data_IF_261875782508
#
_entry.id   IF_261875782508
#
_cell.length_a   1.000
_cell.length_b   1.000
_cell.length_c   1.000
_cell.angle_alpha   90.00
_cell.angle_beta   90.00
_cell.angle_gamma   90.00
#
_symmetry.space_group_name_H-M   'P 1'
#
loop_
_entity.id
_entity.type
_entity.pdbx_description
1 polymer ?
#
# COMPACT_ATOMS: atom_id res chain seq x y z
N UNK A 1 3.07 -28.94 23.12
CA UNK A 1 1.32 -28.65 23.60
C UNK A 1 1.13 -27.56 22.54
N UNK A 2 -0.03 -27.59 21.50
CA UNK A 2 -0.33 -26.98 20.16
C UNK A 2 -0.96 -26.03 20.88
N UNK A 3 -0.53 -24.57 20.99
CA UNK A 3 -1.37 -23.38 21.41
C UNK A 3 -2.14 -22.77 20.26
N UNK A 4 -3.08 -23.53 20.55
CA UNK A 4 -4.47 -23.13 20.05
C UNK A 4 -4.51 -20.91 19.51
N UNK A 5 -3.91 -20.65 19.19
CA UNK A 5 -3.67 -19.47 18.63
C UNK A 5 -4.48 -18.67 17.37
N UNK A 6 -6.22 -19.16 17.52
CA UNK A 6 -6.94 -18.40 16.80
C UNK A 6 -7.39 -17.01 16.48
N UNK A 7 -6.22 -16.09 15.60
CA UNK A 7 -6.83 -14.80 15.22
C UNK A 7 -5.48 -14.21 16.32
N UNK A 8 -4.45 -14.94 17.31
CA UNK A 8 -3.28 -14.92 18.22
C UNK A 8 -1.72 -14.50 17.29
N UNK A 9 -1.20 -13.49 17.16
CA UNK A 9 -0.11 -13.81 16.82
C UNK A 9 0.85 -14.11 17.89
N UNK A 10 1.86 -15.21 17.04
CA UNK A 10 2.41 -16.20 18.37
C UNK A 10 4.05 -15.34 18.88
N UNK A 11 4.11 -13.68 18.01
CA UNK A 11 5.00 -13.22 18.33
C UNK A 11 6.26 -13.58 17.70
N UNK A 12 6.99 -12.58 17.29
CA UNK A 12 8.56 -12.64 16.67
C UNK A 12 9.22 -13.94 16.88
N UNK A 13 9.62 -13.63 17.95
CA UNK A 13 10.47 -14.57 18.87
C UNK A 13 10.20 -15.83 19.23
N UNK A 14 9.10 -16.31 18.86
CA UNK A 14 8.24 -17.42 18.85
C UNK A 14 8.27 -18.13 17.31
N UNK A 15 7.98 -17.56 16.85
CA UNK A 15 7.90 -17.75 15.22
C UNK A 15 9.42 -17.90 14.24
N UNK A 16 10.58 -16.72 15.11
CA UNK A 16 11.91 -17.33 14.92
C UNK A 16 12.12 -18.47 15.57
N UNK A 17 12.40 -18.82 16.81
CA UNK A 17 12.36 -19.94 17.13
C UNK A 17 12.09 -21.17 16.50
N UNK A 18 10.66 -21.25 16.22
CA UNK A 18 10.73 -22.42 15.76
C UNK A 18 11.35 -22.75 13.93
N UNK A 19 11.71 -21.78 13.83
CA UNK A 19 12.17 -21.75 12.32
C UNK A 19 13.99 -21.72 12.81
N UNK A 20 14.40 -22.33 14.21
CA UNK A 20 15.79 -22.31 14.13
C UNK A 20 16.62 -21.10 14.16
N UNK A 21 16.16 -19.70 14.10
CA UNK A 21 16.71 -18.59 13.74
C UNK A 21 17.10 -17.60 14.76
N UNK A 22 16.33 -17.86 15.68
CA UNK A 22 16.67 -16.80 17.24
C UNK A 22 17.75 -17.29 17.70
N UNK A 23 18.31 -15.99 18.38
CA UNK A 23 19.96 -16.21 18.85
C UNK A 23 19.49 -15.44 19.99
N UNK A 24 20.38 -16.10 21.63
CA UNK A 24 20.36 -15.11 22.90
C UNK A 24 20.91 -14.20 22.38
N UNK A 25 19.69 -13.06 23.44
CA UNK A 25 20.39 -11.71 23.42
C UNK A 25 19.81 -11.11 21.94
N UNK A 26 19.33 -11.40 20.92
CA UNK A 26 18.77 -10.67 19.97
C UNK A 26 17.57 -9.71 20.64
N UNK A 27 17.66 -8.59 20.22
CA UNK A 27 17.31 -7.10 19.76
C UNK A 27 15.93 -7.69 19.07
N UNK A 28 14.82 -7.23 19.80
CA UNK A 28 13.54 -6.85 18.61
C UNK A 28 13.99 -5.88 17.68
N UNK A 29 14.24 -4.87 17.61
CA UNK A 29 14.71 -3.48 16.87
C UNK A 29 16.29 -3.16 16.93
N UNK A 30 17.01 -3.03 16.02
CA UNK A 30 18.62 -2.53 16.25
C UNK A 30 18.08 -0.81 15.46
N UNK A 31 18.73 -0.37 15.99
CA UNK A 31 19.02 1.07 15.53
C UNK A 31 18.94 1.36 13.86
N UNK A 32 19.91 0.50 13.56
CA UNK A 32 19.83 1.25 11.68
C UNK A 32 18.45 0.33 11.12
N UNK A 33 17.95 -0.58 11.80
CA UNK A 33 16.02 -1.45 11.20
C UNK A 33 15.25 0.41 11.44
N UNK A 34 15.65 0.81 12.72
CA UNK A 34 14.63 1.94 12.78
C UNK A 34 14.83 3.52 11.64
N UNK A 35 15.86 3.70 11.45
CA UNK A 35 16.36 4.36 10.49
C UNK A 35 16.09 4.32 8.89
N UNK A 36 15.40 3.16 9.08
CA UNK A 36 15.41 2.79 7.58
C UNK A 36 15.96 2.79 6.35
N UNK A 37 17.22 3.80 6.08
CA UNK A 37 17.64 4.88 5.26
C UNK A 37 18.72 4.01 4.34
N UNK A 38 19.37 3.05 5.23
CA UNK A 38 20.23 1.96 4.30
C UNK A 38 20.29 0.57 5.51
N UNK A 39 19.78 -0.27 4.89
CA UNK A 39 19.86 -1.55 5.43
C UNK A 39 20.67 -1.96 4.46
N UNK A 40 22.05 -2.32 4.96
CA UNK A 40 23.39 -3.06 4.09
C UNK A 40 22.81 -4.83 3.92
N UNK A 41 23.12 -4.83 2.58
CA UNK A 41 22.11 -6.14 2.17
C UNK A 41 22.12 -7.63 3.30
N UNK A 42 23.54 -7.94 3.75
CA UNK A 42 23.32 -8.82 4.35
C UNK A 42 23.78 -8.35 6.34
N UNK A 43 22.77 -7.95 7.22
CA UNK A 43 23.30 -7.99 8.79
C UNK A 43 21.67 -8.50 9.04
N UNK A 44 21.71 -9.63 9.56
CA UNK A 44 21.34 -10.10 10.35
C UNK A 44 20.81 -9.42 12.30
N UNK A 45 20.33 -7.69 11.81
CA UNK A 45 21.08 -7.31 13.52
C UNK A 45 20.06 -7.38 14.24
N UNK A 46 18.82 -8.02 14.01
CA UNK A 46 17.66 -7.73 15.21
C UNK A 46 16.61 -8.68 14.47
N UNK A 47 15.63 -9.34 15.08
CA UNK A 47 14.48 -10.37 14.88
C UNK A 47 13.87 -9.40 13.60
N UNK A 48 13.34 -8.51 14.01
CA UNK A 48 11.83 -7.44 12.97
C UNK A 48 12.98 -7.83 11.63
N UNK A 49 14.35 -7.45 11.41
CA UNK A 49 15.21 -7.60 10.11
C UNK A 49 15.06 -9.41 9.50
N UNK A 50 15.20 -9.74 10.15
CA UNK A 50 15.22 -11.20 9.94
C UNK A 50 14.40 -12.13 9.64
N UNK A 51 12.63 -11.39 10.27
CA UNK A 51 11.64 -12.34 10.13
C UNK A 51 11.07 -11.26 8.64
N UNK A 52 11.78 -9.94 8.20
CA UNK A 52 11.20 -9.36 7.06
C UNK A 52 11.79 -9.97 5.88
N UNK A 53 13.10 -10.73 5.76
CA UNK A 53 13.87 -11.33 5.22
C UNK A 53 13.30 -12.70 4.85
N UNK A 54 13.05 -13.40 5.73
CA UNK A 54 12.34 -14.70 5.36
C UNK A 54 11.77 -15.06 3.96
N UNK A 55 11.79 -16.02 3.33
CA UNK A 55 11.53 -16.26 1.90
C UNK A 55 9.94 -16.28 2.37
N UNK A 56 9.18 -16.85 2.96
CA UNK A 56 7.44 -16.65 3.29
C UNK A 56 7.00 -15.69 3.88
N UNK A 57 7.78 -14.45 4.17
CA UNK A 57 7.67 -13.05 4.19
C UNK A 57 7.49 -12.27 3.15
N UNK A 58 8.65 -12.17 2.47
CA UNK A 58 8.97 -11.88 1.10
C UNK A 58 8.03 -12.26 0.07
N UNK A 59 8.03 -13.58 -0.01
CA UNK A 59 7.23 -13.94 -1.57
C UNK A 59 5.22 -14.16 -0.33
N UNK A 60 4.98 -13.19 0.14
CA UNK A 60 3.84 -13.07 0.68
C UNK A 60 3.27 -12.06 0.04
N UNK A 61 2.19 -12.10 -1.09
CA UNK A 61 1.30 -11.16 -1.32
C UNK A 61 0.17 -10.80 -0.45
N UNK A 62 -0.22 -9.64 -0.27
CA UNK A 62 -1.29 -9.56 0.37
C UNK A 62 -2.71 -9.34 -0.11
N UNK A 63 -3.46 -10.20 0.48
CA UNK A 63 -5.29 -11.06 0.20
C UNK A 63 -5.41 -10.16 -1.14
N UNK A 64 -5.50 -8.80 -1.18
CA UNK A 64 -6.36 -8.05 -1.86
C UNK A 64 -4.86 -8.28 -3.34
N UNK A 65 -4.18 -7.89 -2.77
CA UNK A 65 -3.24 -8.56 -4.40
C UNK A 65 -3.73 -9.60 -4.87
N UNK A 66 -3.45 -10.53 -4.29
CA UNK A 66 -3.89 -11.96 -4.54
C UNK A 66 -5.39 -12.09 -5.44
N UNK A 67 -5.85 -11.92 -4.89
CA UNK A 67 -7.40 -11.52 -5.39
C UNK A 67 -7.98 -10.69 -6.44
N UNK A 68 -6.75 -9.29 -7.15
CA UNK A 68 -6.73 -8.79 -8.28
C UNK A 68 -6.31 -9.60 -9.36
N UNK A 69 -5.09 -10.49 -8.82
CA UNK A 69 -4.30 -11.18 -9.75
C UNK A 69 -4.98 -12.39 -10.12
N UNK A 70 -5.36 -12.83 -9.18
CA UNK A 70 -6.39 -14.10 -9.37
C UNK A 70 -7.52 -14.15 -10.83
N UNK A 71 -7.82 -12.62 -11.35
CA UNK A 71 -8.47 -12.40 -11.65
C UNK A 71 -7.83 -11.65 -13.11
N UNK A 72 -6.88 -12.17 -12.83
CA UNK A 72 -5.56 -11.35 -14.24
C UNK A 72 -5.09 -10.01 -14.71
N UNK A 73 -6.00 -9.25 -13.44
CA UNK A 73 -5.19 -7.83 -13.30
C UNK A 73 -3.93 -7.32 -12.75
N UNK A 74 -3.26 -6.67 -13.06
CA UNK A 74 -2.07 -6.09 -12.64
C UNK A 74 -1.90 -4.89 -11.17
N UNK A 75 -1.22 -5.37 -10.31
CA UNK A 75 -1.82 -4.62 -9.02
C UNK A 75 -0.61 -3.37 -9.33
N UNK A 76 -0.67 -1.98 -9.18
CA UNK A 76 0.23 -0.78 -9.13
C UNK A 76 0.40 -0.63 -7.70
N UNK A 77 1.53 -0.31 -7.43
CA UNK A 77 1.24 0.22 -6.01
C UNK A 77 2.68 1.20 -6.20
N UNK A 78 1.96 2.59 -5.58
CA UNK A 78 2.56 3.93 -5.29
C UNK A 78 3.57 3.87 -4.33
N UNK A 79 4.13 4.66 -4.31
CA UNK A 79 4.84 5.45 -3.52
C UNK A 79 4.48 5.60 -2.23
N UNK A 80 4.32 5.77 -1.05
CA UNK A 80 3.66 6.59 -0.09
C UNK A 80 4.04 7.58 0.54
N UNK A 81 2.84 8.22 0.53
CA UNK A 81 2.71 9.97 0.77
C UNK A 81 3.34 10.65 -0.42
N UNK A 82 2.89 10.03 -1.62
CA UNK A 82 3.28 10.77 -3.25
C UNK A 82 2.12 10.75 -4.04
N UNK A 83 1.06 11.38 -3.92
CA UNK A 83 -0.27 11.46 -4.32
C UNK A 83 0.19 12.15 -5.24
N UNK A 84 1.21 12.74 -6.12
CA UNK A 84 1.45 13.43 -7.59
C UNK A 84 1.59 12.18 -8.90
N UNK A 85 2.02 10.81 -8.29
CA UNK A 85 1.67 9.96 -9.05
C UNK A 85 0.75 9.00 -9.37
N UNK A 86 -0.45 9.49 -8.50
CA UNK A 86 -1.58 8.55 -8.59
C UNK A 86 -2.83 9.82 -9.46
N UNK A 87 -2.59 9.38 -10.82
CA UNK A 87 -3.33 10.00 -11.74
C UNK A 87 -4.90 10.47 -11.02
N UNK A 88 -5.37 9.77 -10.42
CA UNK A 88 -6.86 9.31 -10.16
C UNK A 88 -7.11 10.92 -9.34
N UNK A 89 -5.78 11.64 -8.72
CA UNK A 89 -5.70 12.95 -8.32
C UNK A 89 -6.15 14.19 -9.07
N UNK A 90 -5.20 14.02 -10.44
CA UNK A 90 -6.17 15.22 -11.34
C UNK A 90 -7.66 15.49 -11.79
N UNK A 91 -7.71 13.59 -11.66
CA UNK A 91 -9.19 13.19 -12.42
C UNK A 91 -9.97 13.70 -11.08
N UNK A 92 -9.86 13.99 -10.41
CA UNK A 92 -10.40 14.12 -9.18
C UNK A 92 -10.78 15.61 -8.78
N UNK A 93 -9.81 16.17 -9.08
CA UNK A 93 -9.44 17.67 -9.16
C UNK A 93 -10.03 18.17 -10.46
N UNK A 94 -10.14 18.03 -11.51
CA UNK A 94 -11.05 18.29 -12.36
C UNK A 94 -12.93 18.40 -12.02
N UNK A 95 -13.30 16.91 -12.00
CA UNK A 95 -14.48 16.56 -11.28
C UNK A 95 -14.56 18.18 -10.11
N UNK A 96 -13.96 18.21 -9.19
CA UNK A 96 -14.41 18.93 -8.01
C UNK A 96 -14.42 20.27 -8.29
N UNK A 97 -13.66 20.85 -9.50
CA UNK A 97 -13.70 22.21 -9.97
C UNK A 97 -14.84 22.32 -10.65
N UNK A 98 -15.33 21.25 -11.40
CA UNK A 98 -17.14 21.42 -12.11
C UNK A 98 -17.79 21.14 -11.12
N UNK A 99 -18.05 20.57 -10.32
CA UNK A 99 -19.03 20.50 -8.89
C UNK A 99 -18.99 21.27 -8.36
N UNK A 100 -17.60 22.15 -8.40
CA UNK A 100 -17.34 23.62 -7.03
C UNK A 100 -18.19 24.80 -7.88
N UNK A 101 -18.21 24.71 -9.53
CA UNK A 101 -18.72 25.95 -10.51
C UNK A 101 -20.20 26.38 -10.63
N UNK A 102 -20.26 25.04 -10.31
CA UNK A 102 -21.65 24.70 -10.31
C UNK A 102 -22.52 24.43 -9.36
N UNK A 103 -22.21 24.16 -8.07
CA UNK A 103 -22.56 23.70 -6.37
C UNK A 103 -24.02 24.64 -6.59
N UNK A 104 -25.19 24.42 -6.36
CA UNK A 104 -26.57 24.50 -5.58
C UNK A 104 -26.86 24.83 -4.39
N UNK A 105 -25.57 24.07 -3.50
CA UNK A 105 -25.73 23.59 -1.72
C UNK A 105 -26.89 23.11 -1.52
N UNK A 106 -27.06 21.87 -2.32
CA UNK A 106 -27.98 20.84 -2.79
C UNK A 106 -27.40 19.34 -2.82
N UNK A 107 -27.87 18.53 -1.60
CA UNK A 107 -26.72 17.26 -1.58
C UNK A 107 -27.45 16.48 -2.81
N UNK A 108 -28.77 16.69 -3.08
CA UNK A 108 -29.21 15.77 -4.29
C UNK A 108 -28.84 16.10 -5.50
N UNK A 109 -28.56 17.56 -5.60
CA UNK A 109 -28.06 18.15 -6.84
C UNK A 109 -26.50 18.16 -7.05
N UNK A 110 -25.65 17.78 -5.72
CA UNK A 110 -24.22 17.60 -5.89
C UNK A 110 -23.94 16.50 -6.87
N UNK A 111 -24.57 15.08 -6.32
CA UNK A 111 -24.68 14.23 -6.42
C UNK A 111 -24.94 14.22 -8.00
N UNK A 112 -25.78 14.43 -8.07
CA UNK A 112 -26.16 14.51 -10.15
C UNK A 112 -24.71 15.27 -10.86
N UNK A 113 -24.34 16.56 -10.07
CA UNK A 113 -23.50 17.24 -10.56
C UNK A 113 -22.11 16.53 -10.78
N UNK A 114 -22.03 15.72 -9.79
CA UNK A 114 -20.61 14.87 -9.96
C UNK A 114 -20.58 13.66 -11.18
N UNK A 115 -21.67 13.01 -10.97
CA UNK A 115 -21.82 12.84 -12.03
C UNK A 115 -21.18 12.89 -13.39
N UNK A 116 -22.10 14.36 -13.60
CA UNK A 116 -22.15 14.81 -15.20
C UNK A 116 -20.57 15.51 -15.28
N UNK A 117 -19.75 15.68 -14.03
CA UNK A 117 -18.50 16.44 -13.67
C UNK A 117 -17.28 14.58 -14.36
N UNK A 118 -17.89 13.41 -14.06
CA UNK A 118 -17.48 12.39 -14.92
C UNK A 118 -17.79 12.17 -16.02
N UNK A 119 -19.06 12.56 -16.66
CA UNK A 119 -19.20 12.17 -17.70
C UNK A 119 -18.17 13.35 -19.15
N UNK A 120 -18.02 14.33 -18.21
CA UNK A 120 -17.53 15.44 -19.27
C UNK A 120 -15.73 15.09 -19.16
N UNK A 121 -15.22 14.05 -18.45
CA UNK A 121 -13.96 14.07 -18.07
C UNK A 121 -13.36 12.70 -19.26
N UNK A 122 -13.41 13.43 -20.58
CA UNK A 122 -12.99 12.30 -21.65
C UNK A 122 -11.32 11.53 -21.49
N UNK A 123 -11.60 10.05 -22.29
CA UNK A 123 -10.62 9.25 -22.23
C UNK A 123 -9.12 9.81 -22.87
N UNK A 124 -9.65 10.57 -23.46
CA UNK A 124 -7.66 11.64 -24.09
C UNK A 124 -7.28 12.08 -23.21
N UNK A 125 -8.41 12.74 -21.88
CA UNK A 125 -7.41 13.57 -20.71
C UNK A 125 -7.32 13.01 -19.38
N UNK A 126 -8.12 11.84 -19.05
CA UNK A 126 -7.20 10.71 -18.49
C UNK A 126 -6.22 10.06 -18.94
N UNK A 127 -6.10 9.53 -20.28
CA UNK A 127 -4.81 9.50 -20.82
C UNK A 127 -3.42 10.20 -20.48
N UNK A 128 -3.95 11.53 -20.77
CA UNK A 128 -3.09 12.70 -20.53
C UNK A 128 -2.65 13.07 -19.12
N UNK A 129 -3.33 12.40 -18.43
CA UNK A 129 -3.33 12.26 -16.56
C UNK A 129 -2.34 11.29 -16.23
N UNK A 130 -2.62 10.35 -17.10
CA UNK A 130 -2.13 9.09 -16.79
C UNK A 130 -0.28 9.31 -16.94
N UNK A 131 0.39 10.18 -18.51
CA UNK A 131 1.26 10.20 -18.52
C UNK A 131 2.19 11.34 -17.41
N UNK A 132 1.37 12.76 -17.30
CA UNK A 132 1.76 13.78 -16.06
C UNK A 132 2.29 12.67 -15.10
N UNK A 133 1.78 11.64 -14.67
CA UNK A 133 2.07 11.06 -13.36
C UNK A 133 3.14 9.95 -12.91
N UNK A 134 3.60 9.30 -14.39
CA UNK A 134 4.47 8.78 -14.81
C UNK A 134 5.74 9.06 -14.74
N UNK A 135 6.23 10.21 -14.24
CA UNK A 135 7.45 10.98 -14.26
C UNK A 135 8.64 10.37 -13.37
#
# INVERSE_FOLDING_TARGET
TYVNLHGQSKGIQWVLSERGLWKNRMMLECALYKKKDQIPDVIDCCACWLISNQPGFLEQHGQIQQEIESHGHKVLFYPKFHPEFNYIEMYWGMAKKYTRSHCEYSLPKTKELIYQAFALISVEKIHSFARLSYR
#
